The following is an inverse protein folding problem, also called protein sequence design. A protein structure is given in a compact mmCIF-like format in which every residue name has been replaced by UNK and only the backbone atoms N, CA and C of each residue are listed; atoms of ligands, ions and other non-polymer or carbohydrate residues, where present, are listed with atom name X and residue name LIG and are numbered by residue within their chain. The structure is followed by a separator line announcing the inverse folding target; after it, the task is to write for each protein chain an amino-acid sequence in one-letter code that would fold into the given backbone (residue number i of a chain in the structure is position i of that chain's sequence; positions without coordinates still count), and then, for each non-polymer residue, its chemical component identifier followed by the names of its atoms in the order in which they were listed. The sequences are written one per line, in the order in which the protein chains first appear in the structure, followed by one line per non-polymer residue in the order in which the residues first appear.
data_IF_854446401099
#
_entry.id   IF_854446401099
#
_cell.length_a   1.000
_cell.length_b   1.000
_cell.length_c   1.000
_cell.angle_alpha   90.00
_cell.angle_beta   90.00
_cell.angle_gamma   90.00
#
_symmetry.space_group_name_H-M   'P 1'
#
loop_
_entity.id
_entity.type
_entity.pdbx_description
1 polymer ?
#
# COMPACT_ATOMS: atom_id res chain seq x y z
N UNK A 1 -15.62 64.76 -34.94
CA UNK A 1 -15.72 62.74 -34.60
C UNK A 1 -14.27 62.63 -35.31
N UNK A 2 -13.57 63.30 -36.72
CA UNK A 2 -12.57 62.75 -37.02
C UNK A 2 -11.23 62.74 -36.34
N UNK A 3 -11.02 63.73 -35.59
CA UNK A 3 -9.84 64.07 -34.77
C UNK A 3 -9.18 63.28 -33.97
N UNK A 4 -10.43 62.65 -32.80
CA UNK A 4 -10.71 62.06 -31.16
C UNK A 4 -10.37 60.52 -31.39
N UNK A 5 -10.85 59.88 -33.18
CA UNK A 5 -10.31 58.53 -33.50
C UNK A 5 -8.73 58.52 -33.68
N UNK A 6 -7.81 59.30 -34.07
CA UNK A 6 -6.54 59.37 -34.44
C UNK A 6 -5.28 59.57 -33.05
N UNK A 7 -5.97 59.92 -31.56
CA UNK A 7 -5.41 60.00 -30.70
C UNK A 7 -5.64 58.77 -30.19
N UNK A 8 -6.65 58.29 -30.01
CA UNK A 8 -6.75 56.88 -29.36
C UNK A 8 -5.95 55.53 -30.16
N UNK A 9 -6.01 55.81 -31.74
CA UNK A 9 -5.38 54.32 -32.13
C UNK A 9 -4.03 54.87 -31.89
N UNK A 10 -3.02 56.15 -31.51
CA UNK A 10 -1.44 56.29 -31.76
C UNK A 10 -1.38 55.99 -30.29
N UNK A 11 -2.01 56.08 -29.37
CA UNK A 11 -1.91 55.77 -27.81
C UNK A 11 -1.86 53.92 -27.58
N UNK A 12 -2.38 53.40 -28.36
CA UNK A 12 -3.01 51.51 -28.33
C UNK A 12 -1.61 51.28 -29.11
N UNK A 13 -1.13 51.80 -30.23
CA UNK A 13 0.10 51.22 -30.95
C UNK A 13 1.55 51.51 -29.62
N UNK A 14 1.30 52.89 -29.26
CA UNK A 14 2.61 53.03 -28.34
C UNK A 14 2.44 52.20 -26.88
N UNK A 15 1.75 51.90 -26.44
CA UNK A 15 1.48 50.62 -25.26
C UNK A 15 1.26 49.60 -25.86
N UNK A 16 0.66 48.72 -26.78
CA UNK A 16 1.52 47.69 -27.56
C UNK A 16 3.45 47.72 -27.78
N UNK A 17 3.77 48.51 -28.37
CA UNK A 17 5.70 48.21 -28.49
C UNK A 17 6.28 48.33 -27.16
N UNK A 18 5.89 48.74 -26.33
CA UNK A 18 6.28 48.74 -24.83
C UNK A 18 6.41 47.84 -24.21
N UNK A 19 4.89 47.25 -24.07
CA UNK A 19 5.04 45.57 -23.41
C UNK A 19 5.74 44.78 -24.31
N UNK A 20 6.05 44.38 -25.74
CA UNK A 20 6.48 43.66 -26.28
C UNK A 20 8.10 44.28 -26.47
N UNK A 21 8.44 45.63 -25.86
CA UNK A 21 10.13 45.32 -25.75
C UNK A 21 10.39 44.77 -24.27
N UNK A 22 9.70 44.74 -23.13
CA UNK A 22 9.60 44.88 -22.28
C UNK A 22 9.59 42.96 -22.17
N UNK A 23 8.97 42.34 -22.80
CA UNK A 23 8.92 41.28 -23.11
C UNK A 23 9.81 40.18 -23.17
N UNK A 24 10.67 41.28 -24.98
CA UNK A 24 12.11 41.15 -25.41
C UNK A 24 13.29 40.91 -24.48
N UNK A 25 13.34 41.86 -23.52
CA UNK A 25 14.61 42.29 -22.63
C UNK A 25 14.35 41.19 -21.43
N UNK A 26 13.04 40.67 -21.13
CA UNK A 26 13.21 39.56 -20.09
C UNK A 26 13.40 38.01 -20.79
N UNK A 27 13.61 37.59 -22.00
CA UNK A 27 13.87 36.71 -22.63
C UNK A 27 15.21 36.62 -23.06
N UNK A 28 15.49 37.71 -23.06
CA UNK A 28 16.95 37.82 -23.16
C UNK A 28 17.83 37.91 -21.93
N UNK A 29 17.19 38.26 -21.09
CA UNK A 29 18.08 37.91 -19.65
C UNK A 29 17.56 36.29 -19.08
N UNK A 30 16.45 36.22 -19.40
CA UNK A 30 16.55 34.78 -18.95
C UNK A 30 17.45 33.74 -19.84
N UNK A 31 18.07 33.42 -20.48
CA UNK A 31 18.79 32.60 -21.96
C UNK A 31 20.27 33.35 -21.44
N UNK A 32 20.32 34.37 -20.98
CA UNK A 32 21.82 35.05 -20.40
C UNK A 32 22.23 34.68 -19.26
N UNK A 33 21.49 34.44 -18.53
CA UNK A 33 21.26 34.39 -17.39
C UNK A 33 20.88 33.57 -16.11
N UNK A 34 20.11 33.35 -16.72
CA UNK A 34 18.86 31.99 -15.54
C UNK A 34 19.15 30.70 -16.30
N UNK A 35 19.25 30.34 -17.64
CA UNK A 35 18.87 29.36 -18.77
C UNK A 35 20.69 28.61 -18.42
N UNK A 36 21.36 28.93 -18.35
CA UNK A 36 22.81 28.76 -18.36
C UNK A 36 23.41 28.01 -16.96
N UNK A 37 22.17 28.45 -15.64
CA UNK A 37 22.27 28.48 -14.42
C UNK A 37 21.92 26.99 -14.64
N UNK A 38 20.35 27.03 -14.46
CA UNK A 38 19.37 25.68 -14.76
C UNK A 38 19.94 24.67 -15.53
N UNK A 39 20.80 24.90 -16.78
CA UNK A 39 21.39 23.61 -17.60
C UNK A 39 22.55 22.77 -16.43
N UNK A 40 23.02 23.74 -16.03
CA UNK A 40 24.76 23.44 -14.78
C UNK A 40 24.29 22.88 -13.92
N UNK A 41 23.47 23.20 -12.98
CA UNK A 41 23.23 22.62 -11.59
C UNK A 41 21.65 22.39 -11.73
N UNK A 42 20.97 22.04 -12.35
CA UNK A 42 19.63 22.09 -12.13
C UNK A 42 18.77 20.41 -12.91
N UNK A 43 19.07 20.80 -13.67
CA UNK A 43 18.67 19.54 -15.01
C UNK A 43 19.20 18.43 -15.08
N UNK A 44 20.17 18.07 -13.99
CA UNK A 44 20.50 16.69 -13.70
C UNK A 44 19.52 15.88 -12.95
N UNK A 45 18.75 16.59 -12.17
CA UNK A 45 17.72 16.16 -11.00
C UNK A 45 16.63 16.74 -11.48
N UNK A 46 16.12 17.66 -12.52
CA UNK A 46 14.91 18.20 -12.40
C UNK A 46 14.60 18.78 -14.32
N UNK A 47 14.68 17.56 -14.77
CA UNK A 47 13.96 17.69 -16.70
C UNK A 47 13.93 16.12 -16.92
N UNK A 48 13.47 16.73 -18.03
CA UNK A 48 12.66 15.03 -18.66
C UNK A 48 13.64 13.78 -18.80
N UNK A 49 15.05 14.44 -19.15
CA UNK A 49 15.96 13.33 -19.33
C UNK A 49 16.68 12.87 -17.84
N UNK A 50 16.49 13.77 -16.78
CA UNK A 50 16.46 13.17 -15.12
C UNK A 50 15.18 11.85 -15.35
N UNK A 51 14.14 12.54 -15.38
CA UNK A 51 13.04 11.32 -15.63
C UNK A 51 13.68 9.48 -16.37
N UNK A 52 13.94 10.25 -17.73
CA UNK A 52 14.40 8.78 -18.72
C UNK A 52 15.71 8.12 -17.95
N UNK A 53 16.23 9.02 -17.07
CA UNK A 53 17.47 8.18 -16.13
C UNK A 53 17.42 7.75 -14.89
N UNK A 54 15.73 8.08 -14.46
CA UNK A 54 15.59 7.25 -13.10
C UNK A 54 16.08 8.49 -12.10
N UNK A 55 16.20 9.61 -12.30
CA UNK A 55 16.88 10.50 -11.47
C UNK A 55 16.07 11.81 -10.65
N UNK A 56 15.23 11.66 -11.67
CA UNK A 56 14.11 12.87 -11.55
C UNK A 56 13.58 12.79 -10.06
N UNK A 57 13.77 13.85 -9.31
CA UNK A 57 13.52 14.79 -7.88
C UNK A 57 12.39 15.79 -7.49
N UNK A 58 11.61 15.14 -6.83
CA UNK A 58 10.46 16.45 -6.78
C UNK A 58 9.46 16.36 -7.44
N UNK A 59 9.25 15.16 -8.59
CA UNK A 59 8.32 15.57 -9.80
C UNK A 59 8.53 17.33 -10.30
N UNK A 60 9.88 17.59 -10.17
CA UNK A 60 9.87 18.89 -10.42
C UNK A 60 10.63 18.85 -11.78
N UNK A 61 9.71 19.66 -12.92
CA UNK A 61 10.82 20.06 -14.13
C UNK A 61 11.45 21.14 -14.13
N UNK A 62 12.76 21.61 -14.96
CA UNK A 62 13.17 22.86 -14.53
C UNK A 62 13.43 23.20 -16.33
N UNK A 63 13.39 22.58 -17.71
CA UNK A 63 13.68 22.06 -18.10
C UNK A 63 12.39 22.20 -19.39
N UNK A 64 11.65 23.35 -19.31
CA UNK A 64 10.81 23.89 -19.84
C UNK A 64 9.55 24.78 -19.25
N UNK A 65 8.96 25.94 -19.58
CA UNK A 65 8.24 26.80 -19.09
C UNK A 65 7.17 25.97 -18.15
N UNK A 66 6.29 25.21 -19.14
CA UNK A 66 4.88 24.07 -18.70
C UNK A 66 5.57 23.39 -17.39
N UNK A 67 7.17 23.43 -17.27
CA UNK A 67 7.22 22.30 -15.79
C UNK A 67 7.56 23.12 -14.84
N UNK A 68 8.14 24.62 -15.44
CA UNK A 68 8.45 25.28 -13.95
C UNK A 68 7.07 25.77 -13.82
N UNK A 69 5.77 26.22 -14.19
CA UNK A 69 4.80 26.63 -14.21
C UNK A 69 3.49 25.52 -13.29
N UNK A 70 4.18 24.22 -13.60
CA UNK A 70 3.22 22.95 -13.27
C UNK A 70 3.77 22.85 -11.40
N UNK A 71 4.90 23.15 -11.04
CA UNK A 71 5.87 23.26 -9.66
C UNK A 71 5.69 21.37 -9.94
N UNK A 72 5.61 21.26 -8.50
CA UNK A 72 6.76 19.78 -8.17
C UNK A 72 5.77 19.37 -6.97
N UNK A 73 6.03 18.29 -6.20
CA UNK A 73 5.30 17.42 -5.23
C UNK A 73 5.15 18.73 -4.01
N UNK A 74 6.49 19.70 -4.03
CA UNK A 74 6.31 20.47 -2.45
C UNK A 74 5.13 21.84 -2.84
N UNK A 75 4.73 21.87 -4.03
CA UNK A 75 3.66 22.87 -4.73
C UNK A 75 4.18 23.42 -5.94
N UNK A 76 4.05 25.06 -6.34
CA UNK A 76 3.94 25.85 -6.88
C UNK A 76 5.86 26.27 -7.23
N UNK A 77 6.72 26.24 -7.99
CA UNK A 77 8.46 26.44 -7.89
C UNK A 77 8.27 27.91 -7.52
N UNK A 78 7.67 28.82 -8.51
CA UNK A 78 7.32 30.23 -8.20
C UNK A 78 5.60 31.26 -8.65
N UNK A 79 6.16 31.85 -7.77
CA UNK A 79 5.51 33.21 -7.95
C UNK A 79 5.62 33.95 -8.70
N UNK A 80 4.94 34.27 -9.85
CA UNK A 80 5.19 35.57 -11.09
C UNK A 80 5.08 36.55 -10.64
N UNK A 81 6.42 37.57 -10.55
CA UNK A 81 5.94 38.80 -10.11
C UNK A 81 6.55 38.78 -8.43
N UNK A 82 6.79 37.94 -7.65
CA UNK A 82 6.98 37.69 -6.14
C UNK A 82 8.29 36.80 -5.83
N UNK A 83 9.74 37.46 -6.12
CA UNK A 83 10.33 36.39 -5.74
C UNK A 83 10.76 35.82 -4.36
N UNK A 84 10.09 36.56 -3.03
CA UNK A 84 10.63 36.34 -1.81
C UNK A 84 8.92 35.30 -1.58
N UNK A 85 8.03 34.77 -2.39
CA UNK A 85 7.11 33.92 -2.23
C UNK A 85 7.43 32.68 -2.77
N UNK A 86 8.25 33.16 -3.80
CA UNK A 86 8.94 31.67 -4.71
C UNK A 86 9.48 30.57 -4.02
N UNK A 87 9.17 29.30 -4.30
CA UNK A 87 10.24 28.18 -3.98
C UNK A 87 11.27 28.07 -3.91
N UNK A 88 11.31 28.37 -5.66
CA UNK A 88 12.38 28.08 -6.15
C UNK A 88 14.04 29.64 -5.04
N UNK A 89 13.64 30.50 -4.98
CA UNK A 89 14.44 31.37 -4.28
C UNK A 89 14.68 30.91 -3.69
N UNK A 90 14.06 30.42 -2.52
CA UNK A 90 13.82 29.57 -0.94
C UNK A 90 14.84 28.58 -0.90
N UNK A 91 14.85 28.05 -1.78
CA UNK A 91 15.56 26.76 -2.01
C UNK A 91 16.94 27.27 -2.44
N UNK A 92 17.13 27.99 -3.11
CA UNK A 92 18.27 28.96 -3.91
C UNK A 92 19.41 29.27 -2.73
N UNK A 93 18.71 30.10 -1.73
CA UNK A 93 19.08 30.92 -0.60
C UNK A 93 19.77 29.96 0.71
N UNK A 94 19.24 28.66 0.81
CA UNK A 94 20.40 27.86 1.78
C UNK A 94 19.85 28.83 3.31
N UNK A 95 18.73 29.16 3.61
CA UNK A 95 18.33 29.38 4.56
C UNK A 95 16.86 28.51 5.38
N UNK A 96 16.94 26.99 5.23
CA UNK A 96 15.88 26.24 5.54
C UNK A 96 17.06 24.73 5.10
N UNK A 97 17.54 23.69 5.98
CA UNK A 97 18.27 23.05 6.01
C UNK A 97 17.74 22.04 5.14
N UNK A 98 16.35 21.92 5.39
CA UNK A 98 15.30 20.81 4.55
C UNK A 98 15.07 21.25 3.00
N UNK A 99 15.40 22.62 2.15
CA UNK A 99 15.23 23.00 1.11
C UNK A 99 16.53 23.48 0.92
N UNK A 100 17.71 22.94 0.97
CA UNK A 100 19.00 23.32 0.00
C UNK A 100 19.04 22.70 -1.49
N UNK A 101 18.81 23.71 -2.24
CA UNK A 101 19.14 23.73 -3.98
C UNK A 101 20.12 24.29 -4.37
N UNK A 102 21.13 24.14 -5.50
CA UNK A 102 21.51 22.46 -5.97
C UNK A 102 22.16 21.86 -4.73
N UNK A 103 21.93 20.38 -4.11
CA UNK A 103 22.93 19.69 -3.54
C UNK A 103 24.00 19.98 -3.13
N UNK A 104 24.81 20.47 -4.41
CA UNK A 104 26.26 19.99 -4.49
C UNK A 104 26.92 21.50 -4.09
N UNK A 105 26.20 22.53 -3.67
CA UNK A 105 26.43 23.65 -2.87
C UNK A 105 25.73 24.91 -3.09
N UNK A 106 26.00 26.12 -2.50
CA UNK A 106 24.96 27.16 -2.49
C UNK A 106 25.54 28.04 -4.05
N UNK A 107 24.94 28.55 -4.86
CA UNK A 107 25.33 29.25 -6.09
C UNK A 107 25.67 30.28 -5.34
N UNK A 108 26.41 30.86 -6.62
CA UNK A 108 26.91 32.71 -5.92
C UNK A 108 25.86 33.43 -5.76
N UNK A 109 25.99 34.32 -4.95
CA UNK A 109 25.20 35.40 -4.88
C UNK A 109 24.64 36.37 -5.84
N UNK A 110 25.20 36.64 -6.49
CA UNK A 110 24.33 37.37 -7.66
C UNK A 110 24.00 36.37 -8.95
N UNK A 111 24.38 35.06 -8.95
CA UNK A 111 23.68 34.14 -9.73
C UNK A 111 22.36 34.08 -9.29
N UNK A 112 22.03 34.05 -7.42
CA UNK A 112 20.86 34.17 -6.51
C UNK A 112 19.74 35.72 -7.48
N UNK A 113 20.46 36.55 -6.68
CA UNK A 113 19.93 37.79 -7.60
C UNK A 113 19.40 37.58 -8.62
N UNK A 114 20.18 37.16 -9.68
CA UNK A 114 19.74 37.19 -11.19
C UNK A 114 18.38 36.35 -10.97
N UNK A 115 18.62 35.17 -10.25
CA UNK A 115 16.54 34.80 -10.30
C UNK A 115 15.80 35.51 -9.31
N UNK A 116 15.81 35.91 -8.47
CA UNK A 116 15.14 36.79 -7.92
C UNK A 116 14.51 38.33 -8.89
N UNK A 117 15.46 38.82 -9.54
CA UNK A 117 15.16 39.78 -10.76
C UNK A 117 14.41 38.74 -11.72
N UNK A 118 14.59 37.77 -12.48
CA UNK A 118 13.88 37.04 -13.05
C UNK A 118 12.49 36.70 -12.69
N UNK A 119 12.43 36.15 -11.81
CA UNK A 119 11.23 35.90 -11.19
C UNK A 119 10.02 37.27 -10.82
N UNK A 120 10.64 38.67 -10.26
CA UNK A 120 9.95 39.79 -10.10
C UNK A 120 9.71 40.49 -11.35
N UNK A 121 10.57 40.26 -12.69
CA UNK A 121 10.11 40.55 -13.85
C UNK A 121 8.66 39.95 -14.78
N UNK A 122 8.23 38.68 -13.67
CA UNK A 122 7.10 37.82 -14.29
C UNK A 122 7.39 36.95 -14.85
N UNK A 123 8.52 36.27 -14.33
CA UNK A 123 9.70 35.13 -15.12
C UNK A 123 9.45 34.54 -16.29
N UNK A 124 9.46 35.52 -17.77
CA UNK A 124 9.48 35.07 -18.78
C UNK A 124 10.65 33.96 -19.52
N UNK A 125 9.97 32.91 -19.76
CA UNK A 125 10.79 31.51 -20.26
C UNK A 125 9.90 31.54 -21.56
N UNK A 126 11.16 31.45 -22.74
CA UNK A 126 10.41 31.23 -24.26
C UNK A 126 10.80 29.81 -24.40
N UNK A 127 10.72 28.96 -23.60
CA UNK A 127 11.15 27.40 -23.89
C UNK A 127 10.10 26.19 -24.19
N UNK A 128 9.88 26.39 -25.38
CA UNK A 128 8.44 25.17 -25.47
C UNK A 128 8.87 24.15 -24.94
N UNK A 129 7.28 22.91 -24.45
CA UNK A 129 7.88 21.72 -24.03
C UNK A 129 6.99 21.10 -23.54
N UNK A 130 5.92 20.23 -23.71
CA UNK A 130 5.28 19.64 -22.95
C UNK A 130 5.70 19.16 -22.08
N UNK A 131 5.64 19.46 -20.39
CA UNK A 131 5.66 18.42 -19.29
C UNK A 131 4.96 17.17 -19.91
N UNK A 132 5.53 15.93 -19.78
CA UNK A 132 5.29 14.97 -20.06
C UNK A 132 4.13 14.35 -18.79
N UNK A 133 2.96 14.74 -18.88
CA UNK A 133 2.03 14.50 -18.11
C UNK A 133 2.28 12.85 -18.05
N UNK A 134 2.85 12.14 -16.76
CA UNK A 134 2.44 11.00 -16.58
C UNK A 134 1.33 10.86 -16.42
N UNK A 135 0.48 10.33 -17.03
CA UNK A 135 -1.09 10.22 -16.95
C UNK A 135 -1.21 9.69 -16.10
N UNK A 136 -1.89 10.38 -15.09
CA UNK A 136 -2.55 9.94 -13.33
C UNK A 136 -3.41 9.11 -13.68
N UNK A 137 -2.80 8.19 -13.63
CA UNK A 137 -3.54 6.66 -13.63
C UNK A 137 -5.20 6.75 -12.75
N UNK A 138 -5.98 7.49 -13.34
CA UNK A 138 -7.32 7.34 -12.90
C UNK A 138 -7.66 5.81 -12.93
N UNK A 139 -8.05 5.18 -11.96
CA UNK A 139 -8.94 4.09 -11.85
C UNK A 139 -9.85 4.40 -12.24
N UNK A 140 -10.22 3.73 -13.44
CA UNK A 140 -11.90 3.53 -13.94
C UNK A 140 -12.76 2.65 -12.74
N UNK A 141 -13.10 2.94 -11.63
CA UNK A 141 -13.94 2.21 -11.04
C UNK A 141 -14.59 0.95 -11.51
N UNK A 142 -15.91 1.54 -12.60
CA UNK A 142 -16.45 0.82 -12.96
C UNK A 142 -16.09 -0.58 -13.94
N UNK A 143 -14.56 -0.16 -14.55
CA UNK A 143 -14.10 -0.86 -15.28
C UNK A 143 -13.57 -1.83 -14.68
N UNK A 144 -12.75 -1.26 -13.58
CA UNK A 144 -11.82 -2.03 -12.37
C UNK A 144 -12.82 -3.40 -11.71
N UNK A 145 -13.79 -2.88 -11.46
CA UNK A 145 -15.46 -3.97 -10.90
C UNK A 145 -15.39 -5.41 -12.19
N UNK A 146 -15.19 -5.28 -13.12
CA UNK A 146 -14.89 -5.98 -14.50
C UNK A 146 -13.84 -7.05 -13.94
N UNK A 147 -13.22 -6.68 -13.27
CA UNK A 147 -11.67 -7.57 -13.15
C UNK A 147 -12.62 -9.15 -12.86
N UNK A 148 -11.82 -9.84 -13.25
CA UNK A 148 -12.48 -11.71 -12.33
C UNK A 148 -12.38 -11.79 -11.08
N UNK A 149 -11.31 -11.62 -10.49
CA UNK A 149 -11.62 -11.49 -8.87
C UNK A 149 -12.27 -10.87 -8.19
N UNK A 150 -13.22 -9.95 -9.19
CA UNK A 150 -14.54 -9.02 -8.29
C UNK A 150 -15.21 -9.66 -8.67
N UNK A 151 -15.63 -10.59 -9.86
CA UNK A 151 -17.11 -11.55 -10.31
C UNK A 151 -17.60 -12.44 -9.52
N UNK A 152 -18.34 -12.43 -9.48
CA UNK A 152 -19.47 -13.56 -8.71
C UNK A 152 -19.05 -14.89 -9.15
N UNK A 153 -19.01 -16.05 -8.27
CA UNK A 153 -18.22 -17.13 -8.79
C UNK A 153 -19.06 -18.35 -9.57
N UNK A 154 -19.00 -18.04 -11.10
CA UNK A 154 -19.27 -19.37 -11.96
C UNK A 154 -19.17 -20.93 -11.81
N UNK A 155 -19.87 -21.79 -12.15
CA UNK A 155 -19.92 -22.99 -12.70
C UNK A 155 -19.17 -23.09 -13.78
N UNK A 156 -17.60 -23.75 -12.95
CA UNK A 156 -16.92 -23.71 -14.48
C UNK A 156 -16.87 -25.85 -14.84
N UNK A 157 -16.54 -25.67 -16.12
CA UNK A 157 -16.51 -26.99 -16.73
C UNK A 157 -14.99 -27.81 -16.36
N UNK A 158 -15.06 -28.85 -15.73
CA UNK A 158 -13.80 -29.30 -15.13
C UNK A 158 -13.39 -30.17 -16.20
N UNK A 159 -11.97 -29.70 -16.25
CA UNK A 159 -11.37 -30.82 -17.33
C UNK A 159 -11.19 -32.46 -17.23
N UNK A 160 -11.39 -32.35 -15.76
CA UNK A 160 -10.60 -33.76 -15.40
C UNK A 160 -11.78 -33.94 -14.45
N UNK A 161 -13.36 -34.60 -14.36
CA UNK A 161 -14.00 -34.19 -12.95
C UNK A 161 -13.60 -35.62 -12.17
N UNK A 162 -13.08 -36.37 -12.45
CA UNK A 162 -11.89 -37.24 -10.93
C UNK A 162 -10.65 -36.56 -10.21
N UNK A 163 -10.68 -35.73 -11.13
CA UNK A 163 -9.20 -34.66 -10.21
C UNK A 163 -8.89 -33.36 -10.84
N UNK A 164 -9.83 -32.73 -10.71
CA UNK A 164 -10.40 -31.21 -10.85
C UNK A 164 -8.90 -30.47 -11.17
N UNK A 165 -8.22 -30.28 -9.95
CA UNK A 165 -7.11 -29.26 -9.87
C UNK A 165 -6.06 -29.78 -10.84
N UNK A 166 -5.57 -31.08 -11.29
CA UNK A 166 -4.90 -32.01 -12.03
C UNK A 166 -5.22 -31.78 -13.18
N UNK A 167 -6.60 -31.54 -13.31
CA UNK A 167 -6.97 -31.51 -14.91
C UNK A 167 -6.80 -29.62 -15.73
N UNK A 168 -6.96 -28.76 -14.86
CA UNK A 168 -7.02 -27.52 -14.51
C UNK A 168 -5.14 -27.32 -15.01
N UNK A 169 -4.62 -27.78 -14.16
CA UNK A 169 -2.94 -28.36 -14.15
C UNK A 169 -2.50 -28.26 -15.40
N UNK A 170 -2.95 -29.70 -15.99
CA UNK A 170 -2.31 -30.40 -17.43
C UNK A 170 -2.90 -29.38 -18.36
N UNK A 171 -4.22 -29.31 -18.79
CA UNK A 171 -4.77 -28.09 -19.61
C UNK A 171 -3.50 -26.90 -19.39
N UNK A 172 -3.11 -26.36 -18.96
CA UNK A 172 -2.16 -25.29 -18.61
C UNK A 172 -0.86 -26.23 -19.14
N UNK A 173 -0.36 -26.73 -18.88
CA UNK A 173 0.55 -27.18 -19.03
C UNK A 173 1.25 -27.74 -20.87
N UNK A 174 -0.04 -28.10 -21.48
CA UNK A 174 -0.32 -28.59 -22.51
C UNK A 174 -0.20 -27.52 -23.92
N UNK A 175 -1.54 -26.71 -23.17
CA UNK A 175 -1.05 -24.97 -23.99
C UNK A 175 0.00 -24.61 -24.29
N UNK A 176 0.81 -24.68 -23.23
CA UNK A 176 2.24 -23.97 -23.02
C UNK A 176 3.25 -24.93 -23.30
N UNK A 177 3.44 -26.29 -24.18
CA UNK A 177 4.24 -27.30 -24.51
C UNK A 177 4.78 -27.73 -23.83
N UNK A 178 4.90 -27.71 -22.09
CA UNK A 178 5.40 -28.70 -21.21
C UNK A 178 4.77 -29.88 -20.72
N UNK A 179 5.61 -30.78 -20.19
CA UNK A 179 5.48 -31.78 -19.77
C UNK A 179 5.60 -32.11 -18.31
N UNK A 180 4.84 -32.58 -17.61
CA UNK A 180 4.90 -32.91 -16.04
C UNK A 180 6.50 -33.69 -16.08
N UNK A 181 7.02 -33.53 -14.53
CA UNK A 181 7.80 -34.38 -14.10
C UNK A 181 7.48 -35.60 -13.50
N UNK A 182 8.30 -36.95 -13.34
CA UNK A 182 7.70 -37.70 -13.46
C UNK A 182 7.54 -38.02 -11.65
N UNK A 183 6.54 -38.56 -11.30
CA UNK A 183 5.87 -38.97 -9.37
C UNK A 183 7.37 -38.33 -8.73
N UNK A 184 6.76 -37.95 -7.50
CA UNK A 184 8.49 -37.96 -6.83
C UNK A 184 8.27 -39.48 -5.75
N UNK A 185 9.37 -39.91 -5.63
CA UNK A 185 9.52 -41.25 -4.36
C UNK A 185 8.87 -40.68 -3.50
N UNK A 186 8.31 -42.44 -2.53
CA UNK A 186 7.67 -42.11 -1.89
C UNK A 186 8.27 -41.81 -0.38
N UNK A 187 9.76 -41.82 -0.48
CA UNK A 187 10.28 -41.10 0.68
C UNK A 187 10.49 -39.34 0.83
N UNK A 188 10.23 -39.37 -0.64
CA UNK A 188 9.99 -37.96 -0.79
C UNK A 188 8.40 -37.42 -0.45
N UNK A 189 7.74 -37.87 -0.52
CA UNK A 189 6.26 -37.97 -0.78
C UNK A 189 6.02 -37.70 0.81
N UNK A 190 5.98 -38.88 1.43
CA UNK A 190 5.59 -38.50 3.31
C UNK A 190 6.46 -37.59 3.84
N UNK A 191 8.07 -37.29 3.24
CA UNK A 191 8.45 -36.25 4.11
C UNK A 191 7.91 -34.63 3.36
N UNK A 192 7.74 -34.99 2.72
CA UNK A 192 6.63 -33.45 1.90
C UNK A 192 5.39 -33.20 2.81
N UNK A 193 4.72 -34.01 3.14
CA UNK A 193 3.46 -34.35 3.85
C UNK A 193 3.46 -34.06 5.00
N UNK A 194 4.39 -34.87 5.65
CA UNK A 194 4.69 -34.08 7.16
C UNK A 194 5.39 -32.63 7.22
N UNK A 195 5.95 -32.06 6.17
CA UNK A 195 6.69 -30.89 6.86
C UNK A 195 5.48 -30.19 6.59
N UNK A 196 4.68 -30.38 5.20
CA UNK A 196 3.52 -29.76 4.86
C UNK A 196 2.48 -29.08 5.78
N UNK A 197 1.77 -30.57 6.07
CA UNK A 197 0.88 -30.54 7.26
C UNK A 197 1.00 -30.37 8.78
N UNK A 198 2.29 -30.86 9.43
CA UNK A 198 2.38 -30.68 10.78
C UNK A 198 3.72 -29.95 11.24
N UNK A 199 4.85 -29.61 10.14
CA UNK A 199 5.82 -28.82 10.07
C UNK A 199 6.87 -29.52 10.60
N UNK A 200 6.73 -31.07 10.76
CA UNK A 200 8.12 -31.85 11.41
C UNK A 200 8.07 -33.01 10.35
N UNK A 201 9.75 -33.90 10.66
CA UNK A 201 9.92 -34.40 9.53
C UNK A 201 9.15 -36.32 10.35
N UNK A 202 9.14 -36.85 9.47
CA UNK A 202 8.67 -38.25 9.71
C UNK A 202 9.81 -39.34 10.38
N UNK A 203 9.39 -39.84 11.50
CA UNK A 203 10.39 -41.03 11.66
C UNK A 203 10.50 -41.92 10.75
N UNK A 204 12.27 -42.63 11.11
CA UNK A 204 12.16 -43.81 9.84
C UNK A 204 11.13 -45.00 10.06
N UNK A 205 10.75 -45.13 11.18
CA UNK A 205 9.50 -46.49 11.25
C UNK A 205 8.56 -45.74 10.08
N UNK A 206 7.90 -44.59 10.42
CA UNK A 206 6.78 -43.97 9.37
C UNK A 206 7.47 -43.92 8.33
N UNK A 207 8.34 -44.00 7.57
CA UNK A 207 9.05 -43.62 6.43
C UNK A 207 8.85 -45.04 5.65
N UNK A 208 9.72 -46.00 6.85
CA UNK A 208 9.68 -47.67 6.31
C UNK A 208 8.20 -48.07 5.82
N UNK A 209 7.26 -48.07 6.77
CA UNK A 209 6.04 -48.01 6.57
C UNK A 209 5.26 -48.13 5.89
N UNK A 210 5.10 -46.71 5.72
CA UNK A 210 4.70 -46.26 3.76
C UNK A 210 5.54 -46.51 2.85
N UNK A 211 6.78 -46.83 2.64
CA UNK A 211 7.57 -47.10 1.53
C UNK A 211 7.12 -48.46 1.72
N UNK A 212 6.57 -49.68 2.32
CA UNK A 212 6.34 -50.80 2.25
C UNK A 212 4.93 -50.80 1.89
N UNK A 213 3.67 -49.95 2.15
CA UNK A 213 2.31 -50.12 1.77
C UNK A 213 2.30 -50.13 0.55
N UNK A 214 2.08 -51.25 -0.61
CA UNK A 214 1.61 -50.81 -1.74
C UNK A 214 0.47 -50.70 -2.16
N UNK A 215 -0.75 -50.31 -1.23
CA UNK A 215 -1.99 -50.24 -1.38
C UNK A 215 -1.98 -49.06 -2.19
N UNK A 216 -3.37 -48.82 -3.48
CA UNK A 216 -3.53 -47.48 -3.47
C UNK A 216 -3.56 -46.41 -2.59
N UNK A 217 -4.67 -46.70 -1.68
CA UNK A 217 -5.00 -45.42 -0.92
C UNK A 217 -3.56 -45.23 0.37
N UNK A 218 -2.69 -45.80 0.13
CA UNK A 218 -1.21 -45.84 1.20
C UNK A 218 -0.99 -44.21 1.34
N UNK A 219 -1.17 -42.85 0.30
CA UNK A 219 -0.97 -42.14 0.58
C UNK A 219 -1.62 -40.81 1.12
N UNK A 220 -2.93 -41.41 0.44
CA UNK A 220 -4.17 -41.30 0.94
C UNK A 220 -4.39 -41.12 2.63
N UNK A 221 -3.89 -42.14 3.04
CA UNK A 221 -3.82 -42.58 4.59
C UNK A 221 -2.82 -41.96 5.75
N UNK A 222 -1.72 -41.70 4.95
CA UNK A 222 -0.71 -41.15 5.62
C UNK A 222 -1.41 -39.36 5.71
N UNK A 223 -2.04 -38.67 4.61
CA UNK A 223 -2.47 -37.31 4.50
C UNK A 223 -3.58 -37.55 5.88
N UNK A 224 -4.66 -38.37 5.38
CA UNK A 224 -5.68 -38.60 6.77
C UNK A 224 -5.14 -38.58 8.19
N UNK A 225 -4.05 -39.08 8.81
CA UNK A 225 -3.42 -39.22 9.57
C UNK A 225 -3.05 -37.87 10.33
N UNK A 226 -2.35 -36.84 9.38
CA UNK A 226 -1.68 -35.95 9.49
C UNK A 226 -2.75 -34.71 9.69
N UNK A 227 -3.82 -35.03 9.02
CA UNK A 227 -4.67 -33.86 8.81
C UNK A 227 -5.77 -34.08 10.44
N UNK A 228 -5.41 -35.63 11.12
CA UNK A 228 -6.25 -35.75 12.45
C UNK A 228 -5.40 -35.37 13.57
N UNK A 229 -4.24 -35.38 12.90
CA UNK A 229 -3.15 -34.83 14.36
C UNK A 229 -3.26 -33.20 14.96
N UNK A 230 -3.27 -33.03 16.21
CA UNK A 230 -2.86 -31.51 17.06
C UNK A 230 -2.27 -30.97 16.17
N UNK A 231 -1.30 -31.28 15.71
CA UNK A 231 -0.16 -30.44 15.31
C UNK A 231 -0.38 -29.93 14.19
N UNK A 232 -1.60 -30.38 13.30
CA UNK A 232 -1.87 -29.54 12.05
C UNK A 232 -2.09 -27.92 12.21
N UNK A 233 -3.17 -28.33 13.43
CA UNK A 233 -3.85 -26.69 13.99
C UNK A 233 -2.59 -25.64 14.76
N UNK A 234 -1.53 -26.40 14.90
CA UNK A 234 -0.52 -25.62 15.52
C UNK A 234 0.76 -25.35 14.69
N UNK A 235 0.33 -26.12 13.58
CA UNK A 235 1.41 -25.91 12.02
C UNK A 235 0.53 -24.86 11.21
N UNK A 236 -0.31 -25.26 10.57
CA UNK A 236 -1.14 -23.88 10.04
C UNK A 236 -1.80 -22.80 10.50
N UNK A 237 -2.27 -22.86 12.43
CA UNK A 237 -2.05 -21.40 12.67
C UNK A 237 -1.22 -20.50 12.77
N UNK A 238 -0.14 -20.79 12.27
CA UNK A 238 0.93 -20.16 12.07
C UNK A 238 1.25 -19.40 10.86
N UNK A 239 -0.01 -19.79 10.08
CA UNK A 239 0.13 -19.24 8.64
C UNK A 239 -0.71 -18.02 8.60
N UNK A 240 -2.08 -18.19 9.51
CA UNK A 240 -2.61 -17.40 10.25
C UNK A 240 -2.62 -16.38 11.13
N UNK A 241 -1.85 -16.66 12.26
CA UNK A 241 -1.36 -15.92 13.07
C UNK A 241 -0.56 -14.45 12.42
N UNK A 242 0.38 -14.98 11.38
CA UNK A 242 1.37 -14.40 10.67
C UNK A 242 0.38 -12.91 10.59
N UNK A 243 -0.62 -13.38 8.98
CA UNK A 243 -1.68 -12.45 8.67
C UNK A 243 -2.51 -11.88 9.49
N UNK A 244 -2.83 -12.49 10.73
CA UNK A 244 -3.33 -11.47 11.72
C UNK A 244 -2.51 -10.38 12.50
N UNK A 245 -1.32 -10.72 12.08
CA UNK A 245 -0.19 -9.66 12.75
C UNK A 245 0.46 -10.02 14.51
N UNK A 246 -0.05 -11.16 14.64
CA UNK A 246 -0.19 -11.75 16.16
C UNK A 246 1.14 -11.51 17.20
N UNK A 247 1.34 -10.72 17.73
CA UNK A 247 1.99 -11.60 18.89
C UNK A 247 1.68 -11.00 20.35
N UNK A 248 2.61 -11.92 21.11
CA UNK A 248 2.18 -12.14 22.93
C UNK A 248 2.95 -10.54 23.05
N UNK A 249 2.80 -9.56 22.95
CA UNK A 249 3.61 -8.46 23.25
C UNK A 249 2.72 -7.13 22.48
N UNK A 250 2.71 -5.75 23.25
CA UNK A 250 2.11 -5.23 22.53
C UNK A 250 2.97 -3.99 21.91
N UNK A 251 4.23 -4.16 21.73
CA UNK A 251 4.91 -3.46 20.35
C UNK A 251 5.26 -2.25 21.17
N UNK A 252 5.60 -1.01 19.77
CA UNK A 252 6.05 0.15 20.89
C UNK A 252 6.86 0.51 21.83
N UNK A 253 7.17 1.91 22.88
CA UNK A 253 8.28 1.60 22.97
C UNK A 253 8.31 0.98 24.80
N UNK A 254 7.45 0.52 24.88
CA UNK A 254 7.17 0.05 26.18
C UNK A 254 7.13 -1.93 26.01
N UNK A 255 6.34 -2.11 24.64
CA UNK A 255 6.40 -3.50 24.38
C UNK A 255 6.39 -4.22 25.77
N UNK A 256 5.00 -4.08 26.25
CA UNK A 256 4.36 -5.09 27.44
C UNK A 256 3.92 -6.00 26.93
N UNK A 257 4.19 -7.17 28.14
CA UNK A 257 3.59 -8.73 27.46
C UNK A 257 1.66 -8.58 28.00
N UNK A 258 1.27 -9.19 26.73
CA UNK A 258 -0.09 -9.44 26.16
C UNK A 258 -0.72 -10.85 27.15
N UNK A 259 -1.40 -10.68 28.66
CA UNK A 259 -1.35 -12.48 29.77
C UNK A 259 -2.38 -13.01 28.65
N UNK A 260 -3.44 -12.53 27.66
CA UNK A 260 -4.33 -13.01 27.39
C UNK A 260 -4.61 -13.36 25.77
N UNK A 261 -3.08 -13.12 25.13
CA UNK A 261 -2.80 -13.09 23.98
C UNK A 261 -3.14 -14.82 23.45
N UNK A 262 -2.76 -15.44 24.02
CA UNK A 262 -2.91 -17.14 24.06
C UNK A 262 -4.03 -17.35 23.33
N UNK A 263 -5.14 -16.85 24.07
CA UNK A 263 -6.75 -17.30 23.87
C UNK A 263 -6.89 -17.02 22.58
N UNK A 264 -6.50 -16.24 21.83
CA UNK A 264 -6.90 -16.28 20.37
C UNK A 264 -5.88 -17.25 19.13
N UNK A 265 -4.65 -17.57 19.60
CA UNK A 265 -3.78 -18.15 19.32
C UNK A 265 -4.28 -19.12 19.20
N UNK A 266 -4.85 -19.98 20.67
CA UNK A 266 -5.34 -21.34 20.95
C UNK A 266 -7.19 -21.59 20.54
N UNK A 267 -7.46 -20.45 20.08
CA UNK A 267 -9.29 -20.32 19.66
C UNK A 267 -8.81 -20.72 17.71
N UNK A 268 -7.95 -20.35 17.37
CA UNK A 268 -7.44 -20.16 15.82
C UNK A 268 -6.84 -22.19 15.61
N UNK A 269 -6.21 -22.62 16.43
CA UNK A 269 -5.63 -23.58 15.91
C UNK A 269 -6.80 -24.75 16.30
N UNK A 270 -7.73 -24.63 17.43
CA UNK A 270 -8.84 -25.44 17.26
C UNK A 270 -9.81 -25.26 16.53
N UNK A 271 -9.79 -24.02 15.85
CA UNK A 271 -10.71 -23.91 14.74
C UNK A 271 -10.40 -24.67 13.30
N UNK A 272 -9.19 -24.86 13.74
CA UNK A 272 -8.34 -25.45 12.42
C UNK A 272 -8.25 -27.11 12.93
N UNK A 273 -8.36 -27.08 13.63
CA UNK A 273 -8.11 -29.14 14.33
C UNK A 273 -9.75 -29.23 14.35
N UNK A 274 -10.81 -28.28 14.35
CA UNK A 274 -12.18 -28.55 14.06
C UNK A 274 -12.96 -28.36 12.62
N UNK A 275 -11.92 -27.98 11.51
CA UNK A 275 -12.00 -28.49 10.24
C UNK A 275 -13.13 -27.18 10.26
N UNK A 276 -13.34 -25.80 10.93
CA UNK A 276 -13.97 -24.65 11.15
C UNK A 276 -14.51 -24.10 9.38
N UNK A 277 -15.89 -24.09 8.96
CA UNK A 277 -16.20 -23.75 7.88
C UNK A 277 -15.44 -22.15 8.37
N UNK A 278 -14.90 -22.26 6.48
CA UNK A 278 -14.54 -20.47 6.78
C UNK A 278 -14.95 -19.41 6.71
N UNK A 279 -16.28 -19.70 6.24
CA UNK A 279 -17.33 -18.31 6.50
C UNK A 279 -17.66 -18.35 7.73
N UNK A 280 -18.09 -19.08 8.95
CA UNK A 280 -17.72 -19.29 10.01
C UNK A 280 -16.32 -18.89 10.93
N UNK A 281 -15.47 -19.63 10.46
CA UNK A 281 -13.93 -18.62 11.01
C UNK A 281 -14.11 -17.36 10.74
N UNK A 282 -14.59 -17.11 9.41
CA UNK A 282 -13.61 -14.70 9.40
C UNK A 282 -15.24 -14.71 10.37
N UNK A 283 -16.36 -15.21 10.36
CA UNK A 283 -17.90 -14.36 10.90
C UNK A 283 -17.45 -14.06 12.48
N UNK A 284 -16.68 -15.28 13.02
CA UNK A 284 -16.30 -15.21 14.71
C UNK A 284 -15.17 -14.12 14.89
N UNK A 285 -14.54 -13.71 14.33
CA UNK A 285 -13.45 -13.01 14.16
C UNK A 285 -13.78 -11.70 13.64
N UNK A 286 -14.30 -11.50 13.19
CA UNK A 286 -15.42 -9.79 12.94
C UNK A 286 -16.25 -9.28 14.11
N UNK A 287 -16.95 -10.34 14.73
CA UNK A 287 -18.05 -10.16 15.33
C UNK A 287 -18.56 -11.05 16.19
N UNK A 288 -17.92 -11.92 16.95
CA UNK A 288 -18.14 -13.47 17.97
C UNK A 288 -19.24 -12.36 18.53
N UNK A 289 -18.74 -11.83 19.30
CA UNK A 289 -19.43 -10.72 20.48
C UNK A 289 -21.12 -10.60 20.09
N UNK A 290 -21.51 -10.45 18.70
CA UNK A 290 -22.60 -10.20 18.36
C UNK A 290 -23.40 -11.43 18.14
N UNK A 291 -22.70 -12.60 17.46
CA UNK A 291 -23.15 -13.72 17.23
C UNK A 291 -23.22 -15.03 18.04
N UNK A 292 -22.54 -14.77 18.97
CA UNK A 292 -22.41 -15.86 20.26
C UNK A 292 -22.17 -15.23 21.40
N UNK A 293 -22.88 -14.01 21.89
CA UNK A 293 -22.38 -13.41 22.65
C UNK A 293 -22.41 -13.91 24.28
N UNK A 294 -22.72 -15.54 24.45
CA UNK A 294 -22.81 -15.96 25.62
C UNK A 294 -21.67 -17.33 25.75
N UNK A 295 -20.56 -17.21 24.79
CA UNK A 295 -19.76 -18.31 24.07
C UNK A 295 -18.48 -17.65 24.24
N UNK A 296 -17.77 -17.74 25.68
CA UNK A 296 -16.16 -16.97 25.63
C UNK A 296 -15.49 -17.86 24.61
N UNK A 297 -15.60 -19.02 24.60
CA UNK A 297 -14.26 -19.25 23.46
C UNK A 297 -15.05 -19.04 22.17
N UNK A 298 -15.48 -18.67 21.39
CA UNK A 298 -15.99 -18.02 20.23
C UNK A 298 -15.59 -15.89 20.76
N UNK A 299 -16.08 -15.44 21.78
CA UNK A 299 -15.20 -13.94 22.31
C UNK A 299 -14.05 -14.27 21.95
N UNK A 300 -13.07 -15.32 21.87
CA UNK A 300 -11.80 -15.01 21.72
C UNK A 300 -10.97 -15.04 20.19
N UNK A 301 -12.31 -15.29 19.34
CA UNK A 301 -11.93 -14.73 17.92
C UNK A 301 -11.67 -13.67 17.14
N UNK A 302 -12.53 -12.87 18.30
CA UNK A 302 -12.46 -10.85 17.92
C UNK A 302 -10.89 -10.95 18.25
N UNK A 303 -9.95 -11.67 19.15
CA UNK A 303 -8.42 -11.00 19.35
C UNK A 303 -8.14 -11.01 17.77
N UNK A 304 -8.70 -11.11 16.75
CA UNK A 304 -8.05 -10.86 15.04
C UNK A 304 -7.53 -9.12 14.97
N UNK A 305 -9.02 -8.68 15.56
CA UNK A 305 -9.33 -7.53 15.51
C UNK A 305 -8.18 -6.38 16.17
N UNK A 306 -7.94 -7.13 17.29
CA UNK A 306 -6.84 -6.64 18.46
C UNK A 306 -5.28 -6.66 18.70
N UNK A 307 -5.04 -7.64 17.52
CA UNK A 307 -3.58 -8.77 17.79
C UNK A 307 -2.18 -7.77 17.38
N UNK A 308 -2.91 -6.56 16.87
CA UNK A 308 -1.84 -5.51 16.36
C UNK A 308 -1.19 -5.07 17.00
N UNK A 309 -0.03 -3.78 17.04
CA UNK A 309 0.58 -3.17 17.95
C UNK A 309 -0.38 -2.10 18.64
N UNK A 310 -0.32 -1.84 19.97
CA UNK A 310 -1.14 -1.11 20.72
C UNK A 310 -0.34 -0.37 21.84
N UNK A 311 0.05 1.28 21.57
CA UNK A 311 0.85 2.05 22.73
C UNK A 311 -0.01 2.20 24.04
N UNK A 312 1.45 2.05 24.59
CA UNK A 312 1.17 1.53 26.10
C UNK A 312 0.88 2.65 26.76
N UNK A 313 1.07 3.94 26.63
CA UNK A 313 0.54 5.28 27.16
C UNK A 313 -0.43 5.94 25.82
N UNK A 314 -1.46 6.38 26.33
CA UNK A 314 -1.99 7.26 25.81
C UNK A 314 -3.00 8.51 26.50
N UNK A 315 -2.39 9.48 25.92
CA UNK A 315 -3.06 10.67 26.43
C UNK A 315 -4.04 11.53 26.08
N UNK A 316 -4.49 12.49 26.28
CA UNK A 316 -5.82 13.09 26.35
C UNK A 316 -5.04 14.44 24.49
N UNK A 317 -4.18 14.38 24.31
CA UNK A 317 -3.58 14.96 23.13
C UNK A 317 -3.29 13.60 21.66
N UNK A 318 -3.13 12.86 22.07
CA UNK A 318 -3.40 11.31 21.45
C UNK A 318 -3.69 10.51 20.89
N UNK A 319 -5.16 10.23 22.08
CA UNK A 319 -6.34 9.56 22.14
C UNK A 319 -6.64 9.33 20.72
N UNK A 320 -7.50 10.45 20.16
CA UNK A 320 -8.08 10.79 19.02
C UNK A 320 -6.98 10.33 17.82
N UNK A 321 -5.72 10.10 17.93
CA UNK A 321 -4.90 10.13 16.45
C UNK A 321 -4.58 8.22 16.58
N UNK A 322 -4.22 7.80 18.08
CA UNK A 322 -4.34 6.26 18.32
C UNK A 322 -5.75 6.08 17.51
N UNK A 323 -6.65 6.65 18.17
CA UNK A 323 -8.27 5.67 17.85
C UNK A 323 -8.04 5.68 16.15
N UNK A 324 -8.10 6.91 15.62
CA UNK A 324 -7.82 6.21 13.82
C UNK A 324 -6.45 5.62 13.76
N UNK A 325 -5.94 5.33 14.25
CA UNK A 325 -4.32 4.28 13.69
C UNK A 325 -5.24 2.54 13.94
N UNK A 326 -5.65 2.76 14.96
CA UNK A 326 -6.53 1.63 15.81
C UNK A 326 -7.22 0.92 13.92
N UNK A 327 -8.51 2.32 14.22
CA UNK A 327 -8.83 1.62 12.84
C UNK A 327 -8.69 1.04 11.36
N UNK A 328 -7.48 2.25 11.48
CA UNK A 328 -6.78 2.08 9.86
C UNK A 328 -6.25 0.38 10.27
N UNK A 329 -5.29 0.01 11.45
CA UNK A 329 -4.98 -1.25 11.42
C UNK A 329 -5.39 -2.56 11.30
N UNK A 330 -7.38 -2.25 12.16
CA UNK A 330 -8.24 -3.45 12.04
C UNK A 330 -8.71 -3.35 10.72
N UNK A 331 -9.02 -2.26 9.36
CA UNK A 331 -9.27 -2.56 8.26
C UNK A 331 -8.08 -2.76 7.43
N UNK A 332 -6.76 -2.25 7.54
CA UNK A 332 -5.78 -3.22 6.92
C UNK A 332 -5.41 -4.57 6.75
N UNK A 333 -5.57 -5.06 8.13
CA UNK A 333 -5.20 -6.66 8.62
C UNK A 333 -6.99 -7.11 7.84
N UNK A 334 -8.24 -7.04 7.97
CA UNK A 334 -9.30 -7.44 6.92
C UNK A 334 -8.64 -7.50 5.84
N UNK A 335 -8.32 -6.01 5.53
CA UNK A 335 -8.21 -6.25 3.69
C UNK A 335 -7.09 -7.32 3.25
N UNK A 336 -6.04 -7.26 4.19
CA UNK A 336 -4.85 -8.23 3.66
C UNK A 336 -5.06 -9.36 3.95
N UNK A 337 -5.64 -10.19 4.80
CA UNK A 337 -5.96 -11.16 5.50
C UNK A 337 -7.12 -12.26 5.14
N UNK A 338 -8.55 -11.54 4.52
CA UNK A 338 -10.22 -11.93 4.14
C UNK A 338 -10.07 -11.57 2.36
N UNK A 339 -9.74 -10.04 2.34
CA UNK A 339 -9.90 -10.06 1.10
C UNK A 339 -8.77 -9.97 -0.24
N UNK A 340 -7.79 -10.25 0.62
CA UNK A 340 -6.54 -9.83 -0.26
C UNK A 340 -6.39 -8.50 -1.06
N UNK A 341 -6.60 -7.72 -0.07
CA UNK A 341 -6.51 -6.08 -0.57
C UNK A 341 -5.68 -5.30 -0.02
N UNK A 342 -5.01 -4.13 -0.31
CA UNK A 342 -4.21 -3.27 0.14
C UNK A 342 -5.01 -2.05 0.57
N UNK A 343 -5.96 -2.16 1.68
CA UNK A 343 -6.76 -0.81 2.19
C UNK A 343 -6.16 0.58 2.65
N UNK A 344 -4.60 -0.19 3.44
CA UNK A 344 -4.32 1.28 4.13
C UNK A 344 -3.77 2.36 3.44
N UNK A 345 -3.28 2.15 1.98
CA UNK A 345 -3.32 3.12 1.15
C UNK A 345 -4.47 4.11 0.88
N UNK A 346 -5.53 3.73 0.68
CA UNK A 346 -7.60 4.38 0.65
C UNK A 346 -7.58 4.92 1.92
N UNK A 347 -6.33 5.51 2.79
CA UNK A 347 -6.98 6.32 3.97
C UNK A 347 -6.56 7.99 3.59
N UNK A 348 -5.51 7.83 2.32
CA UNK A 348 -5.25 9.09 2.29
C UNK A 348 -5.44 9.04 0.67
N UNK A 349 -6.40 8.50 0.12
CA UNK A 349 -6.68 8.55 -1.34
C UNK A 349 -7.07 7.30 -2.18
N UNK A 350 -8.35 7.74 -3.19
CA UNK A 350 -8.23 6.24 -4.00
C UNK A 350 -7.09 5.50 -3.94
N UNK A 351 -7.23 4.13 -3.76
CA UNK A 351 -6.30 3.11 -4.16
C UNK A 351 -5.63 3.25 -5.63
N UNK A 352 -4.33 3.17 -5.60
CA UNK A 352 -3.65 3.33 -6.85
C UNK A 352 -3.84 2.35 -7.96
N UNK A 353 -4.21 1.10 -7.43
CA UNK A 353 -4.42 -0.50 -8.55
C UNK A 353 -5.54 -0.66 -8.66
N UNK A 354 -5.87 -0.96 -7.30
CA UNK A 354 -7.39 -1.44 -7.00
C UNK A 354 -8.94 -0.39 -7.11
N UNK A 355 -10.02 -0.96 -7.72
CA UNK A 355 -11.30 -0.27 -7.86
C UNK A 355 -11.83 0.17 -6.69
N UNK A 356 -11.30 0.60 -5.67
CA UNK A 356 -11.48 1.04 -3.97
C UNK A 356 -11.17 2.96 -4.08
N UNK A 357 -12.36 3.50 -3.83
CA UNK A 357 -12.74 4.74 -3.73
C UNK A 357 -12.65 5.19 -2.27
N UNK A 358 -11.85 6.20 -2.12
CA UNK A 358 -11.24 6.84 -0.70
C UNK A 358 -12.77 6.73 0.31
N UNK A 359 -14.03 7.42 -0.34
CA UNK A 359 -14.80 6.55 0.59
C UNK A 359 -15.69 5.24 1.25
N UNK A 360 -15.43 4.40 0.40
CA UNK A 360 -15.03 3.23 0.80
C UNK A 360 -14.82 2.85 1.87
N UNK A 361 -13.19 3.34 1.92
CA UNK A 361 -12.11 3.18 3.48
C UNK A 361 -13.03 3.76 4.58
N UNK A 362 -13.64 4.87 4.76
CA UNK A 362 -14.69 5.57 5.48
C UNK A 362 -15.59 4.51 5.91
N UNK A 363 -15.86 4.41 4.91
CA UNK A 363 -17.82 3.64 4.89
C UNK A 363 -17.23 2.35 6.04
N UNK A 364 -16.09 1.74 5.71
CA UNK A 364 -15.62 0.40 6.65
C UNK A 364 -15.04 1.37 7.98
N UNK A 365 -14.42 1.73 8.17
CA UNK A 365 -14.18 2.84 9.42
C UNK A 365 -15.25 2.93 10.12
N UNK A 366 -16.49 3.56 9.56
CA UNK A 366 -17.47 3.68 10.52
C UNK A 366 -18.33 2.30 10.61
N UNK A 367 -18.41 1.25 10.43
CA UNK A 367 -18.63 -0.28 10.87
C UNK A 367 -17.75 -0.62 12.09
N UNK A 368 -16.53 -0.32 12.09
CA UNK A 368 -15.57 -0.72 13.50
C UNK A 368 -15.20 0.47 14.11
N UNK A 369 -16.08 1.29 14.31
CA UNK A 369 -16.19 2.85 15.24
C UNK A 369 -16.28 2.46 16.65
N UNK A 370 -17.21 1.36 16.69
CA UNK A 370 -17.52 0.74 18.25
C UNK A 370 -16.85 -0.15 18.97
N UNK A 371 -15.40 -0.76 18.33
CA UNK A 371 -15.01 -1.95 18.11
C UNK A 371 -13.51 -1.16 18.86
N UNK A 372 -13.09 -1.49 20.10
CA UNK A 372 -12.17 -1.07 20.97
C UNK A 372 -11.38 -2.03 21.67
N UNK A 373 -10.03 -1.81 21.72
CA UNK A 373 -9.32 -2.63 22.39
C UNK A 373 -9.97 -2.53 24.15
N UNK A 374 -9.36 -3.70 24.55
CA UNK A 374 -10.53 -3.76 25.95
C UNK A 374 -10.25 -4.89 26.40
N UNK A 375 -10.08 -5.50 27.89
CA UNK A 375 -10.10 -6.81 28.11
C UNK A 375 -11.71 -7.35 28.13
N UNK A 376 -12.19 -8.45 27.65
CA UNK A 376 -13.51 -8.79 28.05
C UNK A 376 -13.08 -9.42 29.60
N UNK A 377 -14.44 -9.17 30.56
CA UNK A 377 -14.33 -9.38 31.88
C UNK A 377 -14.39 -10.97 31.66
N UNK A 378 -14.41 -12.49 31.82
CA UNK A 378 -14.88 -13.12 31.80
C UNK A 378 -14.86 -13.66 33.19
N UNK A 379 -16.13 -14.45 33.58
CA UNK A 379 -16.58 -14.69 34.53
C UNK A 379 -15.45 -16.21 35.02
N UNK A 380 -14.78 -16.23 36.16
CA UNK A 380 -13.60 -17.42 36.52
C UNK A 380 -14.52 -18.81 36.05
N UNK A 381 -15.61 -18.74 36.92
CA UNK A 381 -16.61 -19.85 37.02
C UNK A 381 -17.11 -20.78 35.24
N UNK A 382 -17.12 -19.66 34.41
CA UNK A 382 -17.39 -20.05 32.99
C UNK A 382 -15.97 -20.39 32.21
N UNK A 383 -14.93 -19.56 32.83
CA UNK A 383 -13.67 -20.08 31.92
C UNK A 383 -13.14 -21.82 32.84
N UNK A 384 -13.27 -22.29 33.66
CA UNK A 384 -13.78 -23.52 34.14
C UNK A 384 -14.56 -24.74 33.29
N UNK A 385 -15.68 -24.30 32.70
CA UNK A 385 -16.46 -24.96 32.01
C UNK A 385 -15.76 -25.14 30.47
N UNK A 386 -14.91 -24.35 29.79
CA UNK A 386 -14.68 -24.40 28.91
C UNK A 386 -13.33 -25.10 28.66
N UNK A 387 -12.82 -25.64 29.64
CA UNK A 387 -11.50 -26.56 29.54
C UNK A 387 -11.60 -28.01 29.88
N UNK A 388 -12.97 -28.33 29.93
CA UNK A 388 -12.69 -29.72 30.73
C UNK A 388 -13.58 -30.43 29.30
#
# INVERSE_FOLDING_TARGET
MKLLALVAASVSLAGMSLVQAAEDDGVQFFEQKIRPVLVQHCYGCHSVAARDAKKLQGELYLDSAAGVAKGGENGPTLVKGKSAESLLLKALQYKDDKLEMPPAGKLPDEAIADFAKWIDMGAPDPRAGEVPVKPTRVIDIEEGKKWWSFQPLHAVTLPDPQKPIDGFIRQAQLANGLKPNPPASKEKLIRRAYFDLIGLPPSPEQVAAFVADTSPPAFEKVVDELLASPAYGERWARHWLDTARFAESGGYEFDGFRPGAYYYRDWVIRSLNSDMPYDEFVRLQLAADLLAPEDINAAAATGFLVAGPYPGQITAKTVERIRYDQLDDMMMTIGGSMLGLTLGCVRCHTHKYDPIPHEDYYALASTLARTAHGPKTMDIDQIGRAHV
#
